data_IF_660904263817
#
_entry.id   IF_660904263817
#
_cell.length_a   1.000
_cell.length_b   1.000
_cell.length_c   1.000
_cell.angle_alpha   90.00
_cell.angle_beta   90.00
_cell.angle_gamma   90.00
#
_symmetry.space_group_name_H-M   'P 1'
#
loop_
_entity.id
_entity.type
_entity.pdbx_description
1 polymer ?
2 non-polymer ?
3 non-polymer ?
4 non-polymer ?
5 non-polymer ?
6 water ?
#
# COMPACT_ATOMS: atom_id res chain seq x y z
N UNK A 11 19.26 6.67 -15.97
CA UNK A 11 18.78 7.54 -17.03
C UNK A 11 18.21 8.84 -16.46
N UNK A 12 18.94 9.93 -16.63
CA UNK A 12 18.58 11.21 -16.03
C UNK A 12 18.02 12.18 -17.07
N UNK A 13 16.80 12.66 -16.83
CA UNK A 13 16.20 13.65 -17.71
C UNK A 13 16.91 14.98 -17.53
N UNK A 14 17.03 15.77 -18.61
CA UNK A 14 17.67 17.09 -18.53
C UNK A 14 16.98 17.97 -17.49
N UNK A 15 17.77 18.67 -16.68
CA UNK A 15 17.22 19.51 -15.61
C UNK A 15 16.42 20.68 -16.17
N UNK A 16 15.14 20.78 -15.81
CA UNK A 16 14.34 21.92 -16.29
C UNK A 16 14.93 23.25 -15.80
N UNK A 17 14.84 24.30 -16.63
CA UNK A 17 15.42 25.60 -16.29
C UNK A 17 14.94 26.18 -14.95
N UNK A 18 13.72 25.87 -14.51
CA UNK A 18 13.22 26.44 -13.26
C UNK A 18 13.75 25.79 -11.97
N UNK A 19 14.45 24.65 -12.11
CA UNK A 19 14.90 23.91 -10.93
C UNK A 19 16.36 24.25 -10.62
N UNK A 20 16.62 24.86 -9.44
CA UNK A 20 18.02 25.22 -9.17
C UNK A 20 18.83 23.99 -8.82
N UNK A 21 20.11 23.99 -9.15
CA UNK A 21 20.91 22.78 -9.04
C UNK A 21 21.10 22.26 -7.62
N UNK A 22 21.02 23.14 -6.62
CA UNK A 22 21.20 22.70 -5.24
C UNK A 22 20.05 21.83 -4.75
N UNK A 23 18.92 21.82 -5.47
CA UNK A 23 17.79 20.98 -5.09
C UNK A 23 17.80 19.63 -5.80
N UNK A 24 18.78 19.39 -6.66
CA UNK A 24 18.83 18.10 -7.36
C UNK A 24 19.32 16.98 -6.44
N UNK A 25 18.57 15.89 -6.41
CA UNK A 25 18.97 14.68 -5.70
C UNK A 25 18.37 13.52 -6.47
N UNK A 26 19.24 12.77 -7.16
CA UNK A 26 18.78 11.80 -8.16
C UNK A 26 18.36 10.46 -7.55
N UNK A 27 17.25 10.48 -6.85
CA UNK A 27 16.69 9.30 -6.23
C UNK A 27 15.79 8.57 -7.24
N UNK A 28 15.93 7.24 -7.30
CA UNK A 28 15.12 6.42 -8.21
C UNK A 28 14.13 5.60 -7.40
N UNK A 29 12.86 6.02 -7.41
CA UNK A 29 11.86 5.34 -6.59
C UNK A 29 11.60 3.88 -6.96
N UNK A 30 12.03 3.47 -8.15
CA UNK A 30 11.84 2.10 -8.60
C UNK A 30 13.08 1.22 -8.40
N UNK A 31 14.17 1.83 -7.96
CA UNK A 31 15.41 1.11 -7.72
C UNK A 31 16.38 1.94 -6.89
N UNK A 32 16.02 2.23 -5.64
CA UNK A 32 16.87 3.10 -4.81
C UNK A 32 18.21 2.42 -4.50
N UNK A 33 19.26 3.23 -4.47
CA UNK A 33 20.62 2.70 -4.42
C UNK A 33 20.91 1.90 -3.15
N UNK A 34 20.18 2.18 -2.09
CA UNK A 34 20.48 1.58 -0.80
C UNK A 34 19.51 0.47 -0.48
N UNK A 35 18.89 -0.09 -1.51
CA UNK A 35 17.86 -1.11 -1.38
C UNK A 35 18.29 -2.35 -0.58
N UNK A 36 19.57 -2.71 -0.65
CA UNK A 36 20.05 -3.91 0.05
C UNK A 36 19.94 -3.81 1.59
N UNK A 37 19.87 -2.59 2.10
CA UNK A 37 19.79 -2.37 3.54
C UNK A 37 18.35 -2.52 4.05
N UNK A 38 17.41 -2.75 3.13
CA UNK A 38 15.98 -2.66 3.42
C UNK A 38 15.37 -1.50 2.64
N UNK A 39 14.15 -1.65 2.18
CA UNK A 39 13.56 -0.59 1.34
C UNK A 39 13.27 0.69 2.12
N UNK A 40 12.76 0.59 3.35
CA UNK A 40 12.54 1.78 4.15
C UNK A 40 13.86 2.52 4.40
N UNK A 41 14.90 1.76 4.70
CA UNK A 41 16.23 2.34 4.87
C UNK A 41 16.71 3.00 3.57
N UNK A 42 16.38 2.41 2.43
CA UNK A 42 16.80 2.97 1.15
C UNK A 42 16.13 4.31 0.91
N UNK A 43 14.86 4.42 1.26
CA UNK A 43 14.15 5.69 1.09
C UNK A 43 14.61 6.71 2.11
N UNK A 44 15.03 6.24 3.28
CA UNK A 44 15.39 7.14 4.37
C UNK A 44 16.67 7.92 4.06
N UNK A 45 17.38 7.55 3.00
CA UNK A 45 18.51 8.37 2.55
C UNK A 45 18.04 9.79 2.19
N UNK A 46 16.77 9.93 1.83
CA UNK A 46 16.17 11.23 1.53
C UNK A 46 16.06 12.11 2.76
N UNK A 47 16.27 11.53 3.95
CA UNK A 47 16.13 12.25 5.20
C UNK A 47 17.47 12.47 5.91
N UNK A 48 18.57 12.26 5.19
CA UNK A 48 19.88 12.58 5.74
C UNK A 48 20.14 14.09 5.63
N UNK A 49 21.11 14.57 6.39
CA UNK A 49 21.31 16.02 6.53
C UNK A 49 21.75 16.72 5.25
N UNK A 50 22.25 15.96 4.28
CA UNK A 50 22.65 16.51 3.00
C UNK A 50 21.51 16.79 2.03
N UNK A 51 20.29 16.37 2.37
CA UNK A 51 19.16 16.46 1.46
C UNK A 51 18.15 17.54 1.92
N UNK A 52 17.86 18.52 1.04
CA UNK A 52 16.81 19.51 1.36
C UNK A 52 15.44 18.88 1.62
N UNK A 53 14.52 19.68 2.17
CA UNK A 53 13.17 19.22 2.47
C UNK A 53 12.43 18.78 1.21
N UNK A 54 12.68 19.48 0.11
CA UNK A 54 11.99 19.24 -1.15
C UNK A 54 13.03 19.25 -2.25
N UNK A 55 13.17 18.12 -2.94
CA UNK A 55 14.20 17.94 -3.94
C UNK A 55 13.62 17.55 -5.29
N UNK A 56 14.41 17.73 -6.33
CA UNK A 56 14.08 17.30 -7.68
C UNK A 56 14.99 16.14 -8.03
N UNK A 57 14.40 15.01 -8.42
CA UNK A 57 15.17 13.93 -9.01
C UNK A 57 15.02 13.96 -10.53
N UNK A 58 16.13 13.71 -11.21
CA UNK A 58 16.11 13.63 -12.67
C UNK A 58 15.74 12.21 -13.14
N UNK A 59 15.57 11.28 -12.20
CA UNK A 59 15.18 9.92 -12.56
C UNK A 59 13.72 9.85 -12.97
N UNK A 60 13.38 8.84 -13.76
CA UNK A 60 11.98 8.54 -14.05
C UNK A 60 11.22 9.70 -14.69
N UNK A 61 11.93 10.45 -15.53
CA UNK A 61 11.35 11.55 -16.28
C UNK A 61 11.51 12.90 -15.60
N UNK A 62 11.89 12.90 -14.33
CA UNK A 62 12.08 14.12 -13.58
C UNK A 62 10.85 14.47 -12.77
N UNK A 63 11.01 14.66 -11.47
CA UNK A 63 9.90 15.01 -10.60
C UNK A 63 10.40 15.47 -9.25
N UNK A 64 9.54 16.19 -8.54
CA UNK A 64 9.84 16.58 -7.15
C UNK A 64 9.62 15.41 -6.20
N UNK A 65 10.28 15.48 -5.05
CA UNK A 65 10.02 14.57 -3.94
C UNK A 65 10.04 15.39 -2.66
N UNK A 66 8.92 15.38 -1.93
CA UNK A 66 8.88 15.94 -0.59
C UNK A 66 9.40 14.90 0.37
N UNK A 67 10.26 15.31 1.30
CA UNK A 67 10.97 14.32 2.13
C UNK A 67 10.61 14.41 3.60
N UNK A 68 9.74 15.35 3.95
CA UNK A 68 9.39 15.56 5.35
C UNK A 68 7.88 15.46 5.54
N UNK A 69 7.47 14.87 6.67
CA UNK A 69 6.05 14.70 6.97
C UNK A 69 5.21 15.95 6.85
N UNK A 70 5.73 17.08 7.31
CA UNK A 70 4.97 18.32 7.28
C UNK A 70 4.58 18.68 5.84
N UNK A 71 5.54 18.56 4.92
CA UNK A 71 5.28 18.90 3.53
C UNK A 71 4.35 17.92 2.86
N UNK A 72 4.57 16.64 3.15
CA UNK A 72 3.75 15.58 2.58
C UNK A 72 2.29 15.76 2.99
N UNK A 73 2.05 15.99 4.28
CA UNK A 73 0.71 16.25 4.77
C UNK A 73 0.09 17.50 4.15
N UNK A 74 0.85 18.58 4.11
CA UNK A 74 0.34 19.83 3.54
C UNK A 74 -0.09 19.66 2.08
N UNK A 75 0.74 19.01 1.28
CA UNK A 75 0.43 18.82 -0.13
C UNK A 75 -0.79 17.93 -0.33
N UNK A 76 -0.92 16.88 0.47
CA UNK A 76 -2.07 15.99 0.38
C UNK A 76 -3.37 16.68 0.79
N UNK A 77 -3.27 17.71 1.63
CA UNK A 77 -4.45 18.52 1.99
C UNK A 77 -4.84 19.51 0.89
N UNK A 78 -3.84 20.06 0.22
CA UNK A 78 -4.07 21.13 -0.76
C UNK A 78 -4.30 20.58 -2.16
N UNK A 79 -5.49 20.02 -2.39
CA UNK A 79 -5.83 19.46 -3.69
C UNK A 79 -5.96 20.52 -4.78
N UNK A 80 -6.18 21.78 -4.39
CA UNK A 80 -6.31 22.85 -5.37
C UNK A 80 -5.02 23.01 -6.17
N UNK A 81 -3.88 22.87 -5.51
CA UNK A 81 -2.59 22.95 -6.16
C UNK A 81 -2.01 21.59 -6.54
N UNK A 82 -2.26 20.59 -5.69
CA UNK A 82 -1.70 19.26 -5.88
C UNK A 82 -2.81 18.27 -6.26
N UNK A 83 -3.05 18.12 -7.56
CA UNK A 83 -4.16 17.33 -8.07
C UNK A 83 -3.84 15.84 -8.20
N UNK A 84 -4.83 15.00 -7.94
CA UNK A 84 -4.72 13.57 -8.10
C UNK A 84 -4.98 13.08 -9.52
N UNK A 85 -5.22 14.00 -10.47
CA UNK A 85 -5.56 13.57 -11.81
C UNK A 85 -4.41 12.77 -12.45
N UNK A 86 -3.19 13.06 -12.04
CA UNK A 86 -2.00 12.37 -12.52
C UNK A 86 -1.13 11.97 -11.32
N UNK A 87 -1.47 10.84 -10.67
CA UNK A 87 -0.91 10.55 -9.34
C UNK A 87 0.27 9.58 -9.33
N UNK A 88 0.66 9.05 -10.48
CA UNK A 88 1.77 8.12 -10.56
C UNK A 88 2.93 8.73 -11.35
N UNK A 89 4.15 8.38 -10.91
CA UNK A 89 5.37 8.56 -11.68
C UNK A 89 5.67 7.18 -12.25
N UNK A 90 6.11 7.10 -13.52
CA UNK A 90 6.42 8.22 -14.43
C UNK A 90 5.16 8.82 -15.05
N UNK A 91 5.32 9.93 -15.77
CA UNK A 91 4.20 10.66 -16.35
C UNK A 91 3.25 9.81 -17.20
N UNK A 92 3.79 8.89 -18.00
CA UNK A 92 2.94 8.06 -18.86
C UNK A 92 1.97 7.22 -18.03
N UNK A 93 2.43 6.74 -16.89
CA UNK A 93 1.58 5.98 -15.98
C UNK A 93 0.52 6.88 -15.34
N UNK A 94 0.96 8.03 -14.81
CA UNK A 94 0.05 9.00 -14.22
C UNK A 94 -1.03 9.48 -15.17
N UNK A 95 -0.67 9.70 -16.44
CA UNK A 95 -1.64 10.15 -17.41
C UNK A 95 -2.65 9.06 -17.76
N UNK A 96 -2.18 7.82 -17.86
CA UNK A 96 -3.05 6.68 -18.18
C UNK A 96 -3.94 6.29 -16.99
N UNK A 97 -3.52 6.71 -15.81
CA UNK A 97 -4.20 6.37 -14.56
C UNK A 97 -5.57 7.03 -14.54
N UNK A 98 -6.64 6.24 -14.48
CA UNK A 98 -7.98 6.83 -14.43
C UNK A 98 -8.87 6.16 -13.39
N UNK A 99 -8.27 5.47 -12.43
CA UNK A 99 -9.04 4.79 -11.39
C UNK A 99 -9.88 5.76 -10.54
N UNK A 100 -11.00 5.25 -10.07
CA UNK A 100 -11.92 6.02 -9.24
C UNK A 100 -11.93 5.39 -7.85
N UNK A 101 -11.84 6.21 -6.78
CA UNK A 101 -11.89 7.69 -6.77
C UNK A 101 -10.54 8.38 -6.87
N UNK A 102 -9.46 7.61 -6.91
CA UNK A 102 -8.13 8.19 -6.73
C UNK A 102 -7.75 9.26 -7.76
N UNK A 103 -8.21 9.13 -9.00
CA UNK A 103 -7.80 10.10 -10.03
C UNK A 103 -8.66 11.36 -10.01
N UNK A 104 -9.56 11.46 -9.04
CA UNK A 104 -10.45 12.61 -8.93
C UNK A 104 -10.09 13.46 -7.70
N UNK A 105 -10.22 14.78 -7.83
CA UNK A 105 -10.06 15.68 -6.69
C UNK A 105 -11.43 15.93 -6.04
N UNK A 106 -11.43 16.41 -4.78
CA UNK A 106 -12.68 16.95 -4.23
C UNK A 106 -13.16 18.12 -5.09
N UNK A 107 -14.48 18.34 -5.16
CA UNK A 107 -15.55 17.55 -4.52
C UNK A 107 -16.00 16.38 -5.38
N UNK A 108 -15.46 16.24 -6.59
CA UNK A 108 -15.90 15.18 -7.50
C UNK A 108 -15.72 13.77 -6.94
N UNK A 109 -14.64 13.53 -6.22
CA UNK A 109 -14.39 12.19 -5.66
C UNK A 109 -15.42 11.74 -4.63
N UNK A 110 -16.13 12.70 -4.05
CA UNK A 110 -16.92 12.47 -2.85
C UNK A 110 -17.98 11.38 -2.99
N UNK A 111 -18.82 11.48 -4.02
CA UNK A 111 -19.89 10.52 -4.18
C UNK A 111 -19.37 9.13 -4.54
N UNK A 112 -18.24 9.07 -5.22
CA UNK A 112 -17.63 7.77 -5.53
C UNK A 112 -16.99 7.16 -4.30
N UNK A 113 -16.33 7.99 -3.50
CA UNK A 113 -15.72 7.53 -2.25
C UNK A 113 -16.76 6.99 -1.26
N UNK A 114 -17.94 7.61 -1.22
CA UNK A 114 -19.01 7.13 -0.35
C UNK A 114 -19.38 5.69 -0.71
N UNK A 115 -19.37 5.39 -2.01
CA UNK A 115 -19.70 4.06 -2.49
C UNK A 115 -18.57 3.07 -2.16
N UNK A 116 -17.33 3.53 -2.27
CA UNK A 116 -16.20 2.70 -1.88
C UNK A 116 -16.30 2.31 -0.41
N UNK A 117 -16.63 3.28 0.45
CA UNK A 117 -16.80 3.01 1.87
C UNK A 117 -17.86 1.95 2.14
N UNK A 118 -18.91 1.96 1.32
CA UNK A 118 -19.99 0.99 1.44
C UNK A 118 -19.50 -0.44 1.24
N UNK A 119 -18.50 -0.63 0.39
CA UNK A 119 -18.09 -1.98 0.03
C UNK A 119 -16.81 -2.49 0.72
N UNK A 120 -15.94 -1.60 1.19
CA UNK A 120 -14.73 -2.02 1.90
C UNK A 120 -14.55 -1.36 3.27
N UNK A 121 -15.52 -0.57 3.70
CA UNK A 121 -15.38 0.17 4.95
C UNK A 121 -15.71 -0.62 6.21
N UNK A 122 -15.71 0.07 7.34
CA UNK A 122 -15.94 -0.53 8.66
C UNK A 122 -17.08 -1.55 8.79
N UNK A 123 -18.31 -1.17 8.40
CA UNK A 123 -19.39 -2.14 8.66
C UNK A 123 -19.19 -3.44 7.88
N UNK A 124 -18.53 -3.34 6.74
CA UNK A 124 -18.20 -4.53 5.96
C UNK A 124 -17.15 -5.40 6.66
N UNK A 125 -16.13 -4.78 7.24
CA UNK A 125 -15.16 -5.50 8.04
C UNK A 125 -15.82 -6.14 9.27
N UNK A 126 -16.60 -5.37 10.03
CA UNK A 126 -17.39 -5.90 11.13
C UNK A 126 -18.60 -6.58 10.51
N UNK A 127 -18.38 -7.72 9.89
CA UNK A 127 -19.42 -8.45 9.18
C UNK A 127 -18.71 -9.63 8.57
N UNK A 128 -17.59 -9.34 7.93
CA UNK A 128 -16.71 -10.38 7.42
C UNK A 128 -15.70 -10.83 8.47
N UNK A 129 -15.74 -10.25 9.66
CA UNK A 129 -14.69 -10.54 10.61
C UNK A 129 -14.55 -12.04 10.94
N UNK A 130 -15.66 -12.75 11.03
CA UNK A 130 -15.60 -14.18 11.29
C UNK A 130 -14.86 -14.94 10.19
N UNK A 131 -15.08 -14.55 8.93
CA UNK A 131 -14.37 -15.19 7.83
C UNK A 131 -12.89 -14.85 7.86
N UNK A 132 -12.56 -13.62 8.25
CA UNK A 132 -11.16 -13.22 8.35
C UNK A 132 -10.45 -14.05 9.42
N UNK A 133 -11.08 -14.13 10.59
CA UNK A 133 -10.56 -14.93 11.70
C UNK A 133 -10.43 -16.41 11.28
N UNK A 134 -11.44 -16.94 10.61
CA UNK A 134 -11.47 -18.33 10.17
C UNK A 134 -10.30 -18.64 9.26
N UNK A 135 -10.07 -17.76 8.29
CA UNK A 135 -9.06 -18.03 7.28
C UNK A 135 -7.66 -17.95 7.86
N UNK A 136 -7.41 -16.96 8.70
CA UNK A 136 -6.10 -16.86 9.32
C UNK A 136 -5.79 -18.14 10.11
N UNK A 137 -6.74 -18.57 10.93
CA UNK A 137 -6.53 -19.78 11.74
C UNK A 137 -6.28 -21.00 10.86
N UNK A 138 -7.07 -21.14 9.80
CA UNK A 138 -6.93 -22.27 8.90
C UNK A 138 -5.56 -22.32 8.23
N UNK A 139 -5.15 -21.20 7.66
CA UNK A 139 -3.87 -21.12 6.98
C UNK A 139 -2.70 -21.40 7.92
N UNK A 140 -2.75 -20.80 9.10
CA UNK A 140 -1.65 -20.94 10.04
C UNK A 140 -1.57 -22.37 10.59
N UNK A 141 -2.72 -22.95 10.93
CA UNK A 141 -2.72 -24.32 11.45
C UNK A 141 -2.20 -25.30 10.41
N UNK A 142 -2.49 -25.04 9.14
CA UNK A 142 -2.01 -25.91 8.09
C UNK A 142 -0.48 -25.85 7.96
N UNK A 143 0.09 -24.67 8.13
CA UNK A 143 1.54 -24.52 8.02
C UNK A 143 2.28 -24.99 9.26
N UNK A 144 1.64 -24.82 10.42
CA UNK A 144 2.27 -25.05 11.72
C UNK A 144 3.13 -26.33 11.86
N UNK A 145 2.63 -27.51 11.45
CA UNK A 145 3.44 -28.72 11.65
C UNK A 145 4.63 -28.86 10.68
N UNK A 146 4.72 -27.97 9.69
CA UNK A 146 5.77 -28.10 8.67
C UNK A 146 7.14 -27.69 9.18
N UNK A 147 7.19 -26.73 10.09
CA UNK A 147 8.46 -26.21 10.59
C UNK A 147 9.16 -25.30 9.61
N UNK A 148 8.42 -24.86 8.58
CA UNK A 148 8.95 -23.94 7.58
C UNK A 148 7.84 -23.46 6.66
N UNK A 149 8.06 -22.33 6.00
CA UNK A 149 7.15 -21.87 4.95
C UNK A 149 7.84 -20.78 4.14
N UNK A 150 7.34 -20.48 2.94
CA UNK A 150 7.69 -19.23 2.28
C UNK A 150 6.53 -18.33 2.56
N UNK A 151 6.75 -17.42 3.50
CA UNK A 151 5.65 -16.67 4.05
C UNK A 151 4.92 -15.85 2.99
N UNK A 152 5.64 -15.34 1.99
CA UNK A 152 4.97 -14.53 0.96
C UNK A 152 3.92 -15.32 0.19
N UNK A 153 4.29 -16.49 -0.29
CA UNK A 153 3.33 -17.27 -1.06
C UNK A 153 2.35 -18.08 -0.19
N UNK A 154 2.76 -18.43 1.04
CA UNK A 154 1.96 -19.34 1.88
C UNK A 154 0.98 -18.63 2.80
N UNK A 155 1.19 -17.35 3.07
CA UNK A 155 0.29 -16.63 3.94
C UNK A 155 0.03 -15.19 3.48
N UNK A 156 1.10 -14.43 3.25
CA UNK A 156 0.95 -13.00 2.97
C UNK A 156 0.06 -12.77 1.74
N UNK A 157 0.23 -13.60 0.72
CA UNK A 157 -0.67 -13.52 -0.44
C UNK A 157 -2.06 -14.11 -0.18
N UNK A 158 -2.17 -15.41 0.15
CA UNK A 158 -3.52 -15.99 0.17
C UNK A 158 -4.44 -15.43 1.25
N UNK A 159 -3.94 -15.02 2.40
CA UNK A 159 -4.83 -14.53 3.45
C UNK A 159 -5.62 -13.28 3.02
N UNK A 160 -4.95 -12.14 2.73
CA UNK A 160 -5.77 -10.97 2.34
C UNK A 160 -6.39 -11.13 0.96
N UNK A 161 -5.73 -11.84 0.06
CA UNK A 161 -6.28 -11.92 -1.29
C UNK A 161 -7.54 -12.77 -1.32
N UNK A 162 -7.56 -13.90 -0.63
CA UNK A 162 -8.77 -14.71 -0.59
C UNK A 162 -9.90 -14.00 0.12
N UNK A 163 -9.59 -13.20 1.14
CA UNK A 163 -10.62 -12.39 1.77
C UNK A 163 -11.17 -11.37 0.78
N UNK A 164 -10.29 -10.74 0.01
CA UNK A 164 -10.76 -9.79 -0.99
C UNK A 164 -11.63 -10.47 -2.06
N UNK A 165 -11.19 -11.62 -2.56
CA UNK A 165 -11.97 -12.30 -3.58
C UNK A 165 -13.33 -12.76 -3.05
N UNK A 166 -13.37 -13.08 -1.77
CA UNK A 166 -14.64 -13.40 -1.10
C UNK A 166 -15.56 -12.18 -1.07
N UNK A 167 -15.01 -11.03 -0.69
CA UNK A 167 -15.81 -9.82 -0.57
C UNK A 167 -16.29 -9.35 -1.95
N UNK A 168 -15.46 -9.59 -2.96
CA UNK A 168 -15.77 -9.18 -4.33
C UNK A 168 -16.53 -10.26 -5.12
N UNK A 169 -16.68 -11.44 -4.53
CA UNK A 169 -17.35 -12.55 -5.20
C UNK A 169 -16.66 -13.00 -6.48
N UNK A 170 -15.33 -13.08 -6.45
CA UNK A 170 -14.56 -13.48 -7.61
C UNK A 170 -13.86 -14.82 -7.35
N UNK A 171 -13.71 -15.64 -8.40
CA UNK A 171 -13.11 -16.98 -8.25
C UNK A 171 -11.63 -16.92 -7.87
N UNK A 172 -11.24 -17.74 -6.89
CA UNK A 172 -9.85 -17.77 -6.42
C UNK A 172 -8.89 -18.19 -7.51
N UNK A 173 -9.41 -18.86 -8.53
CA UNK A 173 -8.59 -19.33 -9.64
C UNK A 173 -8.04 -18.17 -10.47
N UNK A 174 -8.65 -17.00 -10.32
CA UNK A 174 -8.22 -15.80 -11.06
C UNK A 174 -7.09 -15.03 -10.35
N UNK A 175 -6.75 -15.44 -9.14
CA UNK A 175 -5.74 -14.73 -8.36
C UNK A 175 -4.36 -14.54 -9.06
N UNK A 176 -3.79 -15.62 -9.63
CA UNK A 176 -2.47 -15.45 -10.27
C UNK A 176 -2.47 -14.37 -11.35
N UNK A 177 -3.45 -14.40 -12.23
CA UNK A 177 -3.57 -13.44 -13.32
C UNK A 177 -3.75 -12.01 -12.80
N UNK A 178 -4.66 -11.83 -11.86
CA UNK A 178 -4.95 -10.50 -11.33
C UNK A 178 -3.77 -9.94 -10.53
N UNK A 179 -3.10 -10.79 -9.78
CA UNK A 179 -1.97 -10.37 -8.99
C UNK A 179 -0.82 -9.93 -9.88
N UNK A 180 -0.60 -10.67 -10.97
CA UNK A 180 0.44 -10.31 -11.93
C UNK A 180 0.22 -8.90 -12.47
N UNK A 181 -1.02 -8.63 -12.89
CA UNK A 181 -1.37 -7.34 -13.48
C UNK A 181 -1.25 -6.20 -12.47
N UNK A 182 -1.72 -6.44 -11.25
CA UNK A 182 -1.60 -5.48 -10.16
C UNK A 182 -0.15 -5.12 -9.92
N UNK A 183 0.69 -6.14 -9.82
CA UNK A 183 2.12 -5.94 -9.59
C UNK A 183 2.77 -5.14 -10.74
N UNK A 184 2.27 -5.29 -11.97
CA UNK A 184 2.84 -4.56 -13.09
C UNK A 184 2.61 -3.04 -12.96
N UNK A 185 1.54 -2.67 -12.28
CA UNK A 185 1.19 -1.25 -12.14
C UNK A 185 1.98 -0.54 -11.03
N UNK A 186 2.29 -1.27 -9.97
CA UNK A 186 2.97 -0.72 -8.80
C UNK A 186 4.49 -0.94 -8.82
N UNK A 187 4.91 -2.08 -9.37
CA UNK A 187 6.32 -2.42 -9.48
C UNK A 187 6.61 -2.97 -10.89
N UNK A 188 6.55 -2.11 -11.90
CA UNK A 188 6.67 -2.55 -13.30
C UNK A 188 7.99 -3.26 -13.62
N UNK A 189 7.93 -4.21 -14.55
CA UNK A 189 9.08 -5.04 -14.91
C UNK A 189 9.54 -4.69 -16.31
N UNK A 190 8.78 -3.84 -16.98
CA UNK A 190 9.08 -3.43 -18.33
C UNK A 190 8.37 -4.26 -19.38
N UNK A 191 7.74 -5.36 -18.96
CA UNK A 191 7.13 -6.29 -19.90
C UNK A 191 5.86 -5.72 -20.54
N UNK A 192 5.22 -4.78 -19.86
CA UNK A 192 4.04 -4.12 -20.41
C UNK A 192 3.88 -2.71 -19.87
N UNK A 193 3.31 -1.82 -20.68
CA UNK A 193 3.07 -0.44 -20.25
C UNK A 193 2.01 -0.42 -19.16
N UNK A 194 1.94 0.67 -18.40
CA UNK A 194 0.90 0.83 -17.39
C UNK A 194 -0.46 0.68 -18.05
N UNK A 195 -0.63 1.35 -19.18
CA UNK A 195 -1.89 1.33 -19.92
C UNK A 195 -2.32 -0.09 -20.28
N UNK A 196 -1.36 -0.89 -20.75
CA UNK A 196 -1.66 -2.27 -21.13
C UNK A 196 -2.08 -3.12 -19.93
N UNK A 197 -1.38 -2.95 -18.81
CA UNK A 197 -1.74 -3.65 -17.58
C UNK A 197 -3.13 -3.25 -17.11
N UNK A 198 -3.38 -1.95 -17.05
CA UNK A 198 -4.69 -1.44 -16.68
C UNK A 198 -5.76 -1.94 -17.63
N UNK A 199 -5.41 -2.02 -18.92
CA UNK A 199 -6.36 -2.50 -19.92
C UNK A 199 -6.72 -3.97 -19.72
N UNK A 200 -5.74 -4.78 -19.34
CA UNK A 200 -5.97 -6.20 -19.13
C UNK A 200 -6.87 -6.41 -17.90
N UNK A 201 -6.63 -5.62 -16.87
CA UNK A 201 -7.47 -5.64 -15.69
C UNK A 201 -8.91 -5.23 -16.04
N UNK A 202 -9.05 -4.17 -16.84
CA UNK A 202 -10.36 -3.69 -17.24
C UNK A 202 -11.10 -4.72 -18.09
N UNK A 203 -10.37 -5.37 -19.00
CA UNK A 203 -10.99 -6.39 -19.86
C UNK A 203 -11.50 -7.58 -19.04
N UNK A 204 -10.85 -7.85 -17.92
CA UNK A 204 -11.33 -8.88 -17.01
C UNK A 204 -12.64 -8.48 -16.36
N UNK A 205 -12.69 -7.23 -15.89
CA UNK A 205 -13.84 -6.71 -15.15
C UNK A 205 -15.08 -6.44 -16.02
N UNK A 206 -14.87 -6.00 -17.26
CA UNK A 206 -15.96 -5.58 -18.13
C UNK A 206 -17.14 -6.56 -18.24
N UNK A 207 -16.88 -7.84 -18.58
CA UNK A 207 -18.04 -8.74 -18.67
C UNK A 207 -18.66 -9.06 -17.31
N UNK A 208 -17.85 -9.05 -16.25
CA UNK A 208 -18.34 -9.34 -14.90
C UNK A 208 -19.28 -8.24 -14.41
N UNK A 209 -18.89 -6.99 -14.65
CA UNK A 209 -19.75 -5.85 -14.33
C UNK A 209 -21.06 -5.89 -15.12
N UNK A 210 -20.99 -6.23 -16.40
CA UNK A 210 -22.20 -6.37 -17.22
C UNK A 210 -23.15 -7.42 -16.62
N UNK A 211 -22.60 -8.58 -16.25
CA UNK A 211 -23.38 -9.65 -15.66
C UNK A 211 -24.06 -9.20 -14.38
N UNK A 212 -23.32 -8.44 -13.58
CA UNK A 212 -23.82 -8.12 -12.25
C UNK A 212 -24.69 -6.88 -12.20
N UNK A 213 -24.74 -6.15 -13.31
CA UNK A 213 -25.80 -5.16 -13.51
C UNK A 213 -27.07 -5.84 -14.03
N UNK A 214 -26.91 -6.96 -14.76
CA UNK A 214 -28.05 -7.77 -15.23
C UNK A 214 -28.70 -8.48 -14.06
N UNK A 215 -27.88 -9.12 -13.24
CA UNK A 215 -28.35 -9.86 -12.07
C UNK A 215 -27.49 -9.55 -10.85
N UNK A 216 -27.87 -8.51 -10.09
CA UNK A 216 -27.09 -8.09 -8.93
C UNK A 216 -26.97 -9.15 -7.83
N UNK A 217 -25.79 -9.23 -7.24
CA UNK A 217 -25.57 -10.01 -6.04
C UNK A 217 -25.35 -9.05 -4.89
N UNK A 218 -24.75 -9.53 -3.81
CA UNK A 218 -24.51 -8.72 -2.63
C UNK A 218 -23.02 -8.50 -2.44
N UNK A 219 -22.24 -8.95 -3.41
CA UNK A 219 -20.79 -8.80 -3.42
C UNK A 219 -20.40 -7.36 -3.75
N UNK A 220 -19.16 -6.98 -3.48
CA UNK A 220 -18.69 -5.61 -3.67
C UNK A 220 -18.82 -5.10 -5.10
N UNK A 221 -18.57 -5.97 -6.07
CA UNK A 221 -18.66 -5.56 -7.47
C UNK A 221 -20.10 -5.27 -7.86
N UNK A 222 -21.01 -6.13 -7.44
CA UNK A 222 -22.43 -5.89 -7.66
C UNK A 222 -22.88 -4.56 -7.06
N UNK A 223 -22.43 -4.28 -5.84
CA UNK A 223 -22.87 -3.08 -5.14
C UNK A 223 -22.35 -1.81 -5.82
N UNK A 224 -21.08 -1.83 -6.23
CA UNK A 224 -20.52 -0.71 -6.95
C UNK A 224 -21.23 -0.53 -8.30
N UNK A 225 -21.37 -1.63 -9.04
CA UNK A 225 -21.92 -1.56 -10.39
C UNK A 225 -23.38 -1.12 -10.43
N UNK A 226 -24.07 -1.20 -9.30
CA UNK A 226 -25.49 -0.82 -9.22
C UNK A 226 -25.73 0.42 -8.33
N UNK A 227 -24.65 1.08 -7.92
CA UNK A 227 -24.78 2.29 -7.12
C UNK A 227 -25.22 3.51 -7.92
N UNK A 228 -25.32 4.66 -7.25
CA UNK A 228 -25.79 5.90 -7.86
C UNK A 228 -24.84 7.11 -7.65
N UNK A 229 -24.70 7.97 -8.66
CA UNK A 229 -23.98 9.24 -8.47
C UNK A 229 -24.68 10.42 -9.15
N UNK A 230 -24.48 11.60 -8.58
CA UNK A 230 -25.31 12.80 -8.81
C UNK A 230 -26.68 12.55 -9.44
N UNK A 231 -27.54 11.88 -8.68
CA UNK A 231 -28.92 11.66 -9.08
C UNK A 231 -29.17 10.56 -10.10
N UNK A 232 -28.12 9.87 -10.54
CA UNK A 232 -28.27 8.88 -11.61
C UNK A 232 -27.46 7.60 -11.37
N UNK A 233 -27.78 6.53 -12.10
CA UNK A 233 -27.01 5.29 -12.00
C UNK A 233 -25.53 5.49 -12.36
N UNK A 234 -24.66 4.77 -11.67
CA UNK A 234 -23.25 4.73 -12.04
C UNK A 234 -23.18 4.11 -13.43
N UNK A 235 -22.24 4.58 -14.25
CA UNK A 235 -22.11 4.01 -15.59
C UNK A 235 -21.25 2.75 -15.51
N UNK A 236 -21.31 1.91 -16.52
CA UNK A 236 -20.47 0.72 -16.54
C UNK A 236 -18.99 1.09 -16.57
N UNK A 237 -18.69 2.22 -17.22
CA UNK A 237 -17.31 2.73 -17.27
C UNK A 237 -16.83 3.15 -15.88
N UNK A 238 -17.65 3.93 -15.19
CA UNK A 238 -17.31 4.36 -13.83
C UNK A 238 -17.15 3.18 -12.88
N UNK A 239 -18.04 2.21 -12.96
CA UNK A 239 -17.96 1.02 -12.12
C UNK A 239 -16.67 0.25 -12.38
N UNK A 240 -16.28 0.16 -13.66
CA UNK A 240 -15.05 -0.52 -14.04
C UNK A 240 -13.83 0.17 -13.44
N UNK A 241 -13.82 1.49 -13.52
CA UNK A 241 -12.73 2.29 -13.01
C UNK A 241 -12.61 2.22 -11.48
N UNK A 242 -13.73 2.04 -10.80
CA UNK A 242 -13.68 1.88 -9.35
C UNK A 242 -13.33 0.45 -8.95
N UNK A 243 -13.92 -0.53 -9.63
CA UNK A 243 -13.61 -1.92 -9.32
C UNK A 243 -12.15 -2.26 -9.62
N UNK A 244 -11.61 -1.67 -10.68
CA UNK A 244 -10.19 -1.85 -10.98
C UNK A 244 -9.30 -1.41 -9.83
N UNK A 245 -9.64 -0.27 -9.23
CA UNK A 245 -8.89 0.24 -8.09
C UNK A 245 -9.03 -0.66 -6.86
N UNK A 246 -10.24 -1.18 -6.64
CA UNK A 246 -10.47 -2.10 -5.52
C UNK A 246 -9.57 -3.33 -5.65
N UNK A 247 -9.44 -3.85 -6.86
CA UNK A 247 -8.57 -5.01 -7.11
C UNK A 247 -7.10 -4.67 -6.82
N UNK A 248 -6.65 -3.53 -7.33
CA UNK A 248 -5.26 -3.13 -7.13
C UNK A 248 -5.02 -2.95 -5.62
N UNK A 249 -5.96 -2.29 -4.96
CA UNK A 249 -5.85 -2.04 -3.53
C UNK A 249 -5.98 -3.28 -2.65
N UNK A 250 -6.71 -4.28 -3.12
CA UNK A 250 -6.93 -5.49 -2.35
C UNK A 250 -5.85 -6.56 -2.51
N UNK A 251 -5.06 -6.44 -3.57
CA UNK A 251 -4.14 -7.51 -3.95
C UNK A 251 -2.66 -7.19 -3.73
N UNK A 252 -2.35 -5.99 -3.26
CA UNK A 252 -0.94 -5.63 -3.17
C UNK A 252 -0.47 -5.12 -1.80
N UNK A 253 -1.12 -4.07 -1.27
CA UNK A 253 -0.57 -3.42 -0.09
C UNK A 253 -0.56 -4.28 1.16
N UNK A 254 -1.69 -4.84 1.58
CA UNK A 254 -1.67 -5.66 2.79
C UNK A 254 -0.74 -6.85 2.62
N UNK A 255 -0.74 -7.43 1.42
CA UNK A 255 0.11 -8.57 1.14
C UNK A 255 1.56 -8.25 1.48
N UNK A 256 2.06 -7.15 0.91
CA UNK A 256 3.44 -6.81 1.17
C UNK A 256 3.69 -6.30 2.57
N UNK A 257 2.72 -5.57 3.14
CA UNK A 257 2.89 -5.11 4.51
C UNK A 257 3.06 -6.27 5.50
N UNK A 258 2.26 -7.31 5.32
CA UNK A 258 2.35 -8.48 6.20
C UNK A 258 3.73 -9.09 6.15
N UNK A 259 4.33 -9.15 4.96
CA UNK A 259 5.69 -9.68 4.84
C UNK A 259 6.75 -8.84 5.56
N UNK A 260 6.69 -7.51 5.42
CA UNK A 260 7.63 -6.65 6.14
C UNK A 260 7.51 -6.87 7.64
N UNK A 261 6.26 -6.95 8.13
CA UNK A 261 6.02 -7.11 9.56
C UNK A 261 6.50 -8.46 10.07
N UNK A 262 6.25 -9.52 9.31
CA UNK A 262 6.62 -10.85 9.76
C UNK A 262 8.12 -11.03 9.70
N UNK A 263 8.75 -10.39 8.71
CA UNK A 263 10.20 -10.39 8.62
C UNK A 263 10.79 -9.81 9.89
N UNK A 264 10.24 -8.66 10.32
CA UNK A 264 10.68 -8.04 11.57
C UNK A 264 10.45 -8.95 12.77
N UNK A 265 9.26 -9.50 12.89
CA UNK A 265 8.96 -10.34 14.04
C UNK A 265 9.85 -11.57 14.11
N UNK A 266 10.24 -12.09 12.94
CA UNK A 266 11.13 -13.25 12.87
C UNK A 266 12.50 -12.98 13.47
N UNK A 267 12.85 -11.70 13.61
CA UNK A 267 14.14 -11.31 14.16
C UNK A 267 14.02 -10.72 15.58
N UNK A 268 12.80 -10.73 16.13
CA UNK A 268 12.54 -9.97 17.35
C UNK A 268 11.74 -10.73 18.40
N UNK A 269 12.37 -11.69 19.08
CA UNK A 269 11.65 -12.49 20.09
C UNK A 269 10.98 -11.67 21.19
N UNK A 270 11.59 -10.57 21.61
CA UNK A 270 11.02 -9.81 22.73
C UNK A 270 9.74 -9.09 22.31
N UNK A 271 9.70 -8.63 21.06
CA UNK A 271 8.49 -8.00 20.54
C UNK A 271 7.36 -9.02 20.43
N UNK A 272 7.69 -10.24 20.01
CA UNK A 272 6.70 -11.31 19.94
C UNK A 272 6.07 -11.55 21.33
N UNK A 273 6.91 -11.66 22.36
CA UNK A 273 6.42 -11.93 23.71
C UNK A 273 5.59 -10.81 24.33
N UNK A 274 5.90 -9.56 24.00
CA UNK A 274 5.08 -8.43 24.43
C UNK A 274 3.64 -8.66 24.04
N UNK A 275 3.44 -9.07 22.80
CA UNK A 275 2.11 -9.20 22.22
C UNK A 275 1.38 -10.45 22.72
N UNK A 276 2.14 -11.53 22.91
CA UNK A 276 1.59 -12.77 23.43
C UNK A 276 1.12 -12.61 24.87
N UNK A 277 1.91 -11.90 25.68
CA UNK A 277 1.57 -11.73 27.09
C UNK A 277 0.51 -10.66 27.34
N UNK A 278 0.50 -9.61 26.53
CA UNK A 278 -0.51 -8.55 26.68
C UNK A 278 -1.11 -8.22 25.31
N UNK A 279 -1.99 -9.10 24.82
CA UNK A 279 -2.56 -8.93 23.48
C UNK A 279 -3.37 -7.67 23.30
N UNK A 280 -3.74 -7.00 24.40
CA UNK A 280 -4.42 -5.71 24.28
C UNK A 280 -3.50 -4.64 23.69
N UNK A 281 -2.20 -4.94 23.60
CA UNK A 281 -1.22 -4.05 22.97
C UNK A 281 -1.13 -4.26 21.46
N UNK A 282 -1.81 -5.28 20.94
CA UNK A 282 -1.72 -5.58 19.52
C UNK A 282 -2.18 -4.45 18.59
N UNK A 283 -3.32 -3.79 18.90
CA UNK A 283 -3.66 -2.66 18.02
C UNK A 283 -2.57 -1.57 17.96
N UNK A 284 -1.99 -1.22 19.10
CA UNK A 284 -0.90 -0.23 19.10
C UNK A 284 0.32 -0.77 18.34
N UNK A 285 0.64 -2.05 18.52
CA UNK A 285 1.74 -2.66 17.78
C UNK A 285 1.48 -2.62 16.27
N UNK A 286 0.24 -2.88 15.87
CA UNK A 286 -0.16 -2.74 14.48
C UNK A 286 0.18 -1.35 13.94
N UNK A 287 -0.17 -0.31 14.69
CA UNK A 287 0.12 1.05 14.28
C UNK A 287 1.63 1.30 14.15
N UNK A 288 2.40 0.83 15.13
CA UNK A 288 3.84 1.01 15.09
C UNK A 288 4.50 0.28 13.91
N UNK A 289 4.03 -0.92 13.60
CA UNK A 289 4.53 -1.62 12.43
C UNK A 289 4.13 -0.93 11.13
N UNK A 290 2.91 -0.41 11.09
CA UNK A 290 2.44 0.37 9.96
C UNK A 290 3.32 1.61 9.72
N UNK A 291 3.79 2.22 10.80
CA UNK A 291 4.72 3.34 10.71
C UNK A 291 6.09 2.88 10.20
N UNK A 292 6.68 1.92 10.89
CA UNK A 292 8.06 1.53 10.60
C UNK A 292 8.22 0.85 9.24
N UNK A 293 7.20 0.09 8.84
CA UNK A 293 7.25 -0.67 7.59
C UNK A 293 6.25 -0.15 6.56
N UNK A 294 5.98 1.15 6.65
CA UNK A 294 5.19 1.86 5.67
C UNK A 294 5.77 1.62 4.28
N UNK A 295 4.91 1.59 3.25
CA UNK A 295 5.31 1.05 1.96
C UNK A 295 4.76 1.71 0.69
N UNK A 296 3.93 2.74 0.83
CA UNK A 296 3.34 3.38 -0.35
C UNK A 296 4.01 4.70 -0.67
N UNK A 297 4.16 4.99 -1.96
CA UNK A 297 4.62 6.29 -2.39
C UNK A 297 3.99 6.64 -3.72
N UNK A 298 2.90 7.41 -3.68
CA UNK A 298 2.44 8.04 -4.91
C UNK A 298 2.51 9.57 -4.77
N UNK A 299 1.76 10.29 -5.60
CA UNK A 299 1.91 11.72 -5.60
C UNK A 299 0.83 12.47 -6.33
N UNK A 300 1.17 13.67 -6.78
CA UNK A 300 0.20 14.59 -7.33
C UNK A 300 0.84 15.39 -8.46
N UNK A 301 0.02 16.14 -9.18
CA UNK A 301 0.50 17.00 -10.26
C UNK A 301 0.11 18.45 -9.97
N UNK A 302 1.01 19.38 -10.28
CA UNK A 302 0.76 20.80 -10.03
C UNK A 302 -0.28 21.35 -11.00
N UNK A 303 -1.32 21.98 -10.46
CA UNK A 303 -2.39 22.52 -11.29
C UNK A 303 -2.03 23.89 -11.86
N UNK A 304 -1.06 24.55 -11.22
CA UNK A 304 -0.62 25.88 -11.63
C UNK A 304 0.79 26.11 -11.10
N UNK A 305 1.45 27.18 -11.57
CA UNK A 305 2.70 27.61 -10.95
C UNK A 305 2.39 27.90 -9.48
N UNK A 306 3.32 27.55 -8.60
CA UNK A 306 3.06 27.64 -7.16
C UNK A 306 4.37 27.63 -6.38
N UNK A 307 4.58 28.63 -5.54
CA UNK A 307 5.69 28.62 -4.61
C UNK A 307 5.29 27.88 -3.32
N UNK A 308 6.01 26.80 -3.04
CA UNK A 308 5.72 25.91 -1.93
C UNK A 308 6.99 25.77 -1.10
N UNK A 309 6.94 26.25 0.14
CA UNK A 309 8.10 26.24 1.03
C UNK A 309 9.37 26.76 0.36
N UNK A 310 9.23 27.90 -0.31
CA UNK A 310 10.37 28.56 -0.91
C UNK A 310 10.83 27.98 -2.24
N UNK A 311 10.13 26.95 -2.72
CA UNK A 311 10.50 26.32 -3.98
C UNK A 311 9.48 26.65 -5.07
N UNK A 312 9.95 27.09 -6.22
CA UNK A 312 9.07 27.39 -7.34
C UNK A 312 8.69 26.12 -8.10
N UNK A 313 7.42 25.72 -7.99
CA UNK A 313 6.91 24.58 -8.73
C UNK A 313 6.19 25.11 -9.96
N UNK A 314 6.30 24.40 -11.09
CA UNK A 314 5.63 24.82 -12.31
C UNK A 314 4.40 23.97 -12.59
N UNK A 315 3.41 24.57 -13.22
CA UNK A 315 2.23 23.84 -13.66
C UNK A 315 2.63 22.59 -14.44
N UNK A 316 2.10 21.44 -14.04
CA UNK A 316 2.39 20.22 -14.77
C UNK A 316 3.54 19.42 -14.19
N UNK A 317 4.33 20.06 -13.32
CA UNK A 317 5.35 19.34 -12.55
C UNK A 317 4.68 18.24 -11.74
N UNK A 318 5.30 17.07 -11.70
CA UNK A 318 4.86 16.01 -10.80
C UNK A 318 5.62 16.08 -9.49
N UNK A 319 4.92 15.78 -8.41
CA UNK A 319 5.53 15.72 -7.08
C UNK A 319 5.19 14.41 -6.39
N UNK A 320 6.22 13.63 -6.09
CA UNK A 320 6.07 12.42 -5.30
C UNK A 320 5.95 12.84 -3.84
N UNK A 321 4.92 12.32 -3.17
CA UNK A 321 4.65 12.65 -1.78
C UNK A 321 4.63 11.34 -1.01
N UNK A 322 5.80 10.83 -0.66
CA UNK A 322 5.84 9.43 -0.23
C UNK A 322 5.19 9.21 1.13
N UNK A 323 4.08 8.50 1.14
CA UNK A 323 3.39 8.19 2.38
C UNK A 323 4.33 7.54 3.37
N UNK A 324 5.22 6.70 2.84
CA UNK A 324 6.22 5.99 3.62
C UNK A 324 7.05 6.91 4.49
N UNK A 325 7.36 8.10 3.99
CA UNK A 325 8.38 8.93 4.64
C UNK A 325 7.92 9.68 5.87
N UNK A 326 6.63 9.99 5.98
CA UNK A 326 6.18 10.85 7.06
C UNK A 326 6.51 10.30 8.44
N UNK A 327 6.22 9.02 8.64
CA UNK A 327 6.46 8.39 9.92
C UNK A 327 7.90 8.02 10.16
N UNK A 328 8.73 8.03 9.12
CA UNK A 328 10.16 7.79 9.28
C UNK A 328 10.93 9.09 9.58
N UNK A 329 10.27 10.22 9.38
CA UNK A 329 10.84 11.54 9.62
C UNK A 329 11.12 11.69 11.12
N UNK A 330 12.38 11.93 11.48
CA UNK A 330 12.72 12.07 12.89
C UNK A 330 12.03 13.28 13.54
N UNK A 331 11.55 14.22 12.72
CA UNK A 331 10.77 15.33 13.25
C UNK A 331 9.39 14.88 13.70
N UNK A 332 8.94 13.74 13.18
CA UNK A 332 7.65 13.19 13.56
C UNK A 332 7.77 12.12 14.66
N UNK A 333 8.85 11.34 14.62
CA UNK A 333 9.06 10.28 15.60
C UNK A 333 10.55 10.15 15.94
N UNK A 334 10.89 10.30 17.21
CA UNK A 334 12.27 10.13 17.64
C UNK A 334 12.72 8.68 17.42
N UNK A 335 14.01 8.50 17.10
CA UNK A 335 14.56 7.18 16.78
C UNK A 335 13.65 6.42 15.82
N UNK A 336 13.40 6.99 14.64
CA UNK A 336 12.33 6.49 13.78
C UNK A 336 12.53 5.06 13.29
N UNK A 337 13.76 4.57 13.25
CA UNK A 337 13.96 3.22 12.73
C UNK A 337 13.81 2.14 13.81
N UNK A 338 13.63 2.59 15.05
CA UNK A 338 13.39 1.68 16.16
C UNK A 338 11.91 1.35 16.28
N UNK A 339 11.60 0.06 16.41
CA UNK A 339 10.21 -0.37 16.64
C UNK A 339 9.93 -0.37 18.14
N UNK A 340 9.03 0.52 18.57
CA UNK A 340 8.74 0.70 19.98
C UNK A 340 7.23 0.69 20.13
N UNK A 341 6.68 -0.44 20.58
CA UNK A 341 5.24 -0.61 20.67
C UNK A 341 4.63 0.34 21.71
N UNK A 342 5.46 0.91 22.56
CA UNK A 342 5.02 1.82 23.62
C UNK A 342 5.18 3.32 23.32
N UNK A 343 5.43 3.69 22.08
CA UNK A 343 5.51 5.10 21.70
C UNK A 343 4.24 5.83 22.11
N UNK A 344 4.36 6.99 22.73
CA UNK A 344 3.17 7.69 23.17
C UNK A 344 2.32 8.17 21.99
N UNK A 345 2.96 8.53 20.88
CA UNK A 345 2.22 8.82 19.65
C UNK A 345 2.93 8.20 18.46
N UNK A 346 2.28 7.25 17.80
CA UNK A 346 2.82 6.73 16.56
C UNK A 346 2.33 7.62 15.41
N UNK A 347 3.20 8.52 14.96
CA UNK A 347 2.83 9.47 13.92
C UNK A 347 3.16 8.87 12.56
N UNK A 348 2.18 8.79 11.66
CA UNK A 348 2.44 8.27 10.33
C UNK A 348 1.37 8.72 9.35
N UNK A 349 1.65 8.55 8.08
CA UNK A 349 0.62 8.69 7.04
C UNK A 349 0.63 7.46 6.15
N UNK A 350 0.68 6.29 6.77
CA UNK A 350 0.85 5.06 6.02
C UNK A 350 -0.33 4.75 5.09
N UNK A 351 -1.53 5.12 5.51
CA UNK A 351 -2.73 4.98 4.72
C UNK A 351 -3.04 6.24 3.93
N UNK A 352 -2.08 7.16 3.85
CA UNK A 352 -2.30 8.38 3.12
C UNK A 352 -2.82 9.49 4.00
N UNK A 353 -3.30 10.56 3.36
CA UNK A 353 -3.64 11.77 4.07
C UNK A 353 -4.55 12.59 3.17
N UNK A 354 -5.47 13.33 3.77
CA UNK A 354 -6.39 14.13 2.99
C UNK A 354 -7.59 13.34 2.48
N UNK A 355 -8.16 13.81 1.38
CA UNK A 355 -9.42 13.26 0.90
C UNK A 355 -9.32 11.81 0.42
N UNK A 356 -8.11 11.38 0.10
CA UNK A 356 -7.92 10.03 -0.45
C UNK A 356 -7.40 9.02 0.56
N UNK A 357 -7.31 9.45 1.82
CA UNK A 357 -6.95 8.55 2.92
C UNK A 357 -7.65 7.20 2.74
N UNK A 358 -6.84 6.14 2.79
CA UNK A 358 -7.27 4.80 2.38
C UNK A 358 -8.67 4.36 2.81
N UNK A 359 -9.49 4.01 1.82
CA UNK A 359 -10.83 3.49 2.06
C UNK A 359 -10.82 2.12 2.72
N UNK A 360 -9.74 1.38 2.53
CA UNK A 360 -9.64 0.03 3.04
C UNK A 360 -8.86 -0.11 4.33
N UNK A 361 -8.60 1.00 5.02
CA UNK A 361 -7.70 0.96 6.16
C UNK A 361 -8.25 0.11 7.31
N UNK A 362 -9.57 0.06 7.45
CA UNK A 362 -10.16 -0.75 8.50
C UNK A 362 -10.02 -2.24 8.23
N UNK A 363 -10.18 -2.62 6.96
CA UNK A 363 -9.97 -4.00 6.56
C UNK A 363 -8.52 -4.39 6.77
N UNK A 364 -7.62 -3.51 6.36
CA UNK A 364 -6.19 -3.74 6.53
C UNK A 364 -5.83 -3.96 7.99
N UNK A 365 -6.24 -3.04 8.86
CA UNK A 365 -5.94 -3.18 10.28
C UNK A 365 -6.48 -4.49 10.85
N UNK A 366 -7.68 -4.89 10.45
CA UNK A 366 -8.24 -6.11 10.99
C UNK A 366 -7.40 -7.30 10.55
N UNK A 367 -7.00 -7.30 9.29
CA UNK A 367 -6.18 -8.39 8.78
C UNK A 367 -4.83 -8.47 9.48
N UNK A 368 -4.24 -7.33 9.77
CA UNK A 368 -2.97 -7.26 10.48
C UNK A 368 -3.09 -7.76 11.91
N UNK A 369 -4.08 -7.25 12.61
CA UNK A 369 -4.29 -7.59 14.01
C UNK A 369 -4.64 -9.07 14.18
N UNK A 370 -5.49 -9.60 13.31
CA UNK A 370 -5.78 -11.02 13.30
C UNK A 370 -4.50 -11.85 13.05
N UNK A 371 -3.71 -11.44 12.06
CA UNK A 371 -2.45 -12.14 11.79
C UNK A 371 -1.52 -12.15 12.99
N UNK A 372 -1.32 -10.99 13.61
CA UNK A 372 -0.42 -10.91 14.74
C UNK A 372 -0.87 -11.86 15.85
N UNK A 373 -2.15 -11.81 16.19
CA UNK A 373 -2.61 -12.63 17.30
C UNK A 373 -2.51 -14.12 16.97
N UNK A 374 -3.01 -14.49 15.80
CA UNK A 374 -3.17 -15.90 15.52
C UNK A 374 -1.86 -16.58 15.15
N UNK A 375 -0.97 -15.84 14.49
CA UNK A 375 0.35 -16.41 14.20
C UNK A 375 1.14 -16.64 15.49
N UNK A 376 1.21 -15.63 16.34
CA UNK A 376 2.05 -15.70 17.52
C UNK A 376 1.51 -16.68 18.54
N UNK A 377 0.20 -16.95 18.49
CA UNK A 377 -0.38 -17.95 19.38
C UNK A 377 0.10 -19.36 19.04
N UNK A 378 0.10 -19.67 17.76
CA UNK A 378 0.40 -21.01 17.27
C UNK A 378 1.87 -21.22 17.01
N UNK A 379 2.54 -20.17 16.54
CA UNK A 379 3.95 -20.26 16.18
C UNK A 379 4.70 -19.11 16.87
N UNK A 380 4.91 -19.24 18.19
CA UNK A 380 5.49 -18.11 18.94
C UNK A 380 6.97 -17.92 18.67
N UNK A 381 7.64 -18.98 18.25
CA UNK A 381 9.09 -18.94 18.04
C UNK A 381 9.42 -19.38 16.63
N UNK A 382 9.96 -18.46 15.85
CA UNK A 382 10.35 -18.74 14.48
C UNK A 382 11.46 -17.79 14.10
N UNK A 383 12.09 -18.07 12.96
CA UNK A 383 13.21 -17.27 12.51
C UNK A 383 13.27 -17.29 10.99
N UNK A 384 14.08 -16.40 10.43
CA UNK A 384 14.36 -16.46 9.00
C UNK A 384 15.26 -17.67 8.74
N UNK A 385 15.03 -18.37 7.63
CA UNK A 385 15.81 -19.56 7.31
C UNK A 385 17.30 -19.24 7.26
N UNK A 386 18.15 -20.17 7.75
CA UNK A 386 19.58 -19.91 7.84
C UNK A 386 20.20 -19.52 6.50
N UNK A 387 20.91 -18.40 6.47
CA UNK A 387 21.62 -17.99 5.27
C UNK A 387 20.72 -17.52 4.13
N UNK A 388 19.48 -17.20 4.46
CA UNK A 388 18.56 -16.64 3.47
C UNK A 388 18.78 -15.14 3.33
N UNK A 389 18.86 -14.67 2.10
CA UNK A 389 18.97 -13.24 1.84
C UNK A 389 17.62 -12.70 1.45
N UNK A 390 17.09 -11.80 2.26
CA UNK A 390 15.78 -11.23 1.95
C UNK A 390 15.97 -10.02 1.06
N UNK A 391 15.26 -10.03 -0.06
CA UNK A 391 15.34 -8.92 -1.00
C UNK A 391 14.03 -8.16 -0.95
N UNK A 392 14.13 -6.85 -0.83
CA UNK A 392 12.98 -5.98 -0.97
C UNK A 392 12.96 -5.40 -2.37
N UNK A 393 11.79 -4.94 -2.79
CA UNK A 393 11.64 -4.24 -4.05
C UNK A 393 10.89 -2.93 -3.80
N UNK A 394 11.13 -1.95 -4.66
CA UNK A 394 10.62 -0.60 -4.45
C UNK A 394 9.77 -0.14 -5.62
N UNK A 395 8.72 0.62 -5.30
CA UNK A 395 7.90 1.20 -6.35
C UNK A 395 6.81 2.03 -5.73
N UNK A 396 5.68 2.12 -6.40
CA UNK A 396 4.53 2.83 -5.84
C UNK A 396 4.10 2.12 -4.56
N UNK A 397 4.14 0.78 -4.58
CA UNK A 397 4.01 -0.02 -3.38
C UNK A 397 5.26 -0.87 -3.31
N UNK A 398 6.00 -0.75 -2.22
CA UNK A 398 7.22 -1.53 -2.06
C UNK A 398 6.86 -2.92 -1.52
N UNK A 399 7.76 -3.89 -1.73
CA UNK A 399 7.42 -5.26 -1.40
C UNK A 399 8.58 -6.12 -0.94
N UNK A 400 8.24 -7.34 -0.53
CA UNK A 400 9.22 -8.33 -0.14
C UNK A 400 9.18 -9.45 -1.17
N UNK A 401 10.35 -9.81 -1.69
CA UNK A 401 10.39 -10.81 -2.74
C UNK A 401 9.99 -12.21 -2.24
N UNK A 402 10.60 -12.62 -1.12
CA UNK A 402 10.38 -13.93 -0.55
C UNK A 402 10.80 -13.86 0.89
N UNK A 403 10.17 -14.67 1.74
CA UNK A 403 10.47 -14.66 3.16
C UNK A 403 10.45 -16.09 3.69
N UNK A 404 11.56 -16.81 3.54
CA UNK A 404 11.59 -18.19 4.07
C UNK A 404 11.75 -18.19 5.57
N UNK A 405 10.79 -18.81 6.25
CA UNK A 405 10.79 -18.89 7.71
C UNK A 405 10.98 -20.34 8.13
N UNK A 406 11.58 -20.54 9.31
CA UNK A 406 11.74 -21.86 9.89
C UNK A 406 11.33 -21.84 11.35
N UNK A 407 10.97 -23.00 11.87
CA UNK A 407 10.67 -23.16 13.28
C UNK A 407 10.68 -24.61 13.69
N UNK A 408 10.79 -24.85 14.99
CA UNK A 408 10.70 -26.18 15.55
C UNK A 408 9.24 -26.44 15.86
N UNK A 409 8.61 -27.40 15.14
CA UNK A 409 7.20 -27.72 15.37
C UNK A 409 6.91 -28.13 16.82
N UNK A 410 7.89 -28.63 17.55
CA UNK A 410 7.71 -28.98 18.94
C UNK A 410 7.39 -27.74 19.80
N UNK A 411 7.77 -26.56 19.33
CA UNK A 411 7.53 -25.33 20.09
C UNK A 411 6.24 -24.63 19.66
N UNK A 412 5.48 -25.28 18.78
CA UNK A 412 4.20 -24.75 18.32
C UNK A 412 3.02 -25.37 19.06
N UNK A 413 1.85 -24.77 18.85
CA UNK A 413 0.64 -25.07 19.60
C UNK A 413 -0.53 -25.09 18.62
N UNK A 414 -1.34 -26.14 18.60
CA UNK A 414 -2.64 -26.01 17.93
C UNK A 414 -3.58 -25.37 18.96
N UNK A 415 -4.64 -24.73 18.50
CA UNK A 415 -5.65 -24.21 19.41
C UNK A 415 -6.88 -25.11 19.43
X LIG B 1 -6.11 4.56 -1.03
X LIG B 1 -2.47 2.60 1.50
X LIG B 1 -5.06 -1.41 2.33
X LIG B 1 -8.30 0.14 -0.94
X LIG B 1 -4.91 4.41 -0.38
X LIG B 1 -3.88 5.41 -0.22
X LIG B 1 -2.88 4.84 0.47
X LIG B 1 -3.23 3.48 0.79
X LIG B 1 -1.55 5.50 0.91
X LIG B 1 -3.95 6.86 -0.74
X LIG B 1 -3.32 7.06 -2.13
X LIG B 1 -3.43 8.50 -2.57
X LIG B 1 -3.73 9.43 -1.76
X LIG B 1 -3.22 8.75 -3.78
X LIG B 1 -2.82 1.36 1.98
X LIG B 1 -2.05 0.51 2.86
X LIG B 1 -2.76 -0.62 3.07
X LIG B 1 -4.02 -0.50 2.37
X LIG B 1 -0.66 0.86 3.38
X LIG B 1 -2.43 -1.85 3.91
X LIG B 1 -1.50 -1.93 4.86
X LIG B 1 -6.16 -1.38 1.50
X LIG B 1 -7.18 -2.40 1.35
X LIG B 1 -8.05 -1.99 0.44
X LIG B 1 -7.68 -0.67 -0.02
X LIG B 1 -7.21 -3.74 2.11
X LIG B 1 -9.30 -2.78 0.00
X LIG B 1 -9.72 -2.70 -1.26
X LIG B 1 -8.04 1.48 -1.22
X LIG B 1 -8.89 2.31 -2.01
X LIG B 1 -8.23 3.68 -2.04
X LIG B 1 -7.02 3.56 -1.27
X LIG B 1 -10.22 1.91 -2.69
X LIG B 1 -8.73 4.93 -2.77
X LIG B 1 -9.41 5.86 -1.79
X LIG B 1 -9.69 7.17 -2.47
X LIG B 1 -10.60 7.90 -1.96
X LIG B 1 -9.03 7.51 -3.49
X LIG B 1 -4.47 3.27 0.25
X LIG B 1 -3.98 0.71 1.74
X LIG B 1 -6.53 -0.38 0.64
X LIG B 1 -6.98 2.26 -0.81
X LIG B 1 -5.50 1.44 0.47
X LIG C 1 -4.53 0.57 -1.09
X LIG C 1 -3.88 -0.18 -1.50
X LIG D 1 -2.74 2.28 -5.16
X LIG D 1 -3.41 3.30 -6.01
X LIG D 1 -3.44 3.29 -7.29
X LIG D 1 -4.05 4.31 -5.13
X LIG D 1 -3.76 3.70 -3.82
X LIG D 1 -4.58 2.45 -3.74
X LIG D 1 -3.93 1.49 -4.68
X LIG D 1 -2.36 3.13 -3.97
X LIG D 1 -1.34 4.17 -4.30
X LIG D 1 -1.90 2.41 -2.77
X LIG D 1 -1.71 1.46 -5.86
X LIG E 1 -4.74 10.52 -15.49
X LIG F 1 15.44 15.90 3.48
#
# INVERSE_FOLDING_TARGET
MTTETIQSNANLAPLPPHVPEHLVFDFDMYNPSNLSAGVQEAWAVLQESNVPDLVWTRCNGGHWIATRGQLIREAYEDYRHFSSECPFIPREAGEAYDFIPTSMDPPEQRQFRALANQVVGMPVVDKLENRIQELACSLIESLRPQGQCNFTEDYAEPFPIRIFMLLAGLPEEDIPHLGYLTNQMTRPDGSMTFAEAKEALYDYLIPIIEQRRQKPGTDAISIVANGQVNGRPITSDEAKRMCGLLLVGGLDTVVNFLSFSMEFLAKSPEHRQELIERPERIPAACEELLRRFSLVADGRILTSDYEFHGVQLKKGDQILLPQMLSGLDERENAAPMHVDFSRQKVSHTTFGHGSHLCAGQHLARREIIVTLKEWLTRIPDFSIAPGAQIQHKSGIVSGVQALPLVWDPATTKAV
HEM CHA CHB CHC CHD C1A C2A C3A C4A CMA CAA CBA CGA O1A O2A C1B C2B C3B C4B CMB CAB CBB C1C C2C C3C C4C CMC CAC CBC C1D C2D C3D C4D CMD CAD CBD CGD O1D O2D NA NB NC ND FE
CYN C N
CAM C1 C2 O C3 C4 C5 C6 C7 C8 C9 C10
K K
K K
#
